data_IF_038526444366
#
_entry.id   IF_038526444366
#
_cell.length_a   1.000
_cell.length_b   1.000
_cell.length_c   1.000
_cell.angle_alpha   90.00
_cell.angle_beta   90.00
_cell.angle_gamma   90.00
#
_symmetry.space_group_name_H-M   'P 1'
#
loop_
_entity.id
_entity.type
_entity.pdbx_description
1 polymer ?
#
# COMPACT_ATOMS: atom_id res chain seq x y z
N UNK A 1 -6.70 -2.18 -18.03
CA UNK A 1 -6.19 -2.86 -17.42
C UNK A 1 -6.81 -4.58 -17.43
N UNK A 2 -7.90 -4.21 -18.60
CA UNK A 2 -8.00 -5.53 -18.83
C UNK A 2 -8.36 -5.82 -21.03
N UNK A 3 -7.46 -6.75 -21.47
CA UNK A 3 -8.06 -6.59 -23.07
C UNK A 3 -9.25 -7.06 -23.54
N UNK A 4 -10.09 -7.51 -22.78
CA UNK A 4 -11.07 -7.75 -22.97
C UNK A 4 -12.47 -6.82 -23.38
N UNK A 5 -12.10 -5.97 -21.69
CA UNK A 5 -12.95 -4.55 -22.15
C UNK A 5 -12.71 -3.93 -23.43
N UNK A 6 -11.50 -3.94 -23.65
CA UNK A 6 -11.56 -3.22 -25.51
C UNK A 6 -12.21 -4.25 -26.63
N UNK A 7 -12.13 -5.38 -25.96
CA UNK A 7 -13.05 -6.02 -27.75
C UNK A 7 -14.24 -5.67 -27.48
N UNK A 8 -15.05 -6.27 -26.11
CA UNK A 8 -16.33 -6.44 -25.61
C UNK A 8 -17.14 -5.08 -25.49
N UNK A 9 -16.53 -3.87 -25.02
CA UNK A 9 -16.82 -2.66 -25.32
C UNK A 9 -16.30 -1.65 -25.62
N UNK A 10 -16.36 -1.49 -27.20
CA UNK A 10 -15.97 -0.80 -28.03
C UNK A 10 -16.33 0.60 -27.79
N UNK A 11 -17.50 0.87 -27.87
CA UNK A 11 -18.12 2.22 -27.60
C UNK A 11 -17.30 2.98 -26.02
N UNK A 12 -16.72 2.36 -25.15
CA UNK A 12 -16.00 2.94 -24.14
C UNK A 12 -14.97 3.41 -24.73
N UNK A 13 -14.29 3.19 -25.80
CA UNK A 13 -13.15 3.29 -25.99
C UNK A 13 -12.99 4.36 -27.59
N UNK A 14 -14.17 4.14 -28.31
CA UNK A 14 -13.86 5.17 -29.37
C UNK A 14 -13.72 6.35 -29.59
N UNK A 15 -12.55 6.61 -30.65
CA UNK A 15 -12.10 7.65 -30.45
C UNK A 15 -11.59 8.63 -29.42
N UNK A 16 -11.47 7.91 -27.98
CA UNK A 16 -10.75 8.35 -26.87
C UNK A 16 -9.40 7.95 -26.61
N UNK A 17 -8.70 8.83 -26.02
CA UNK A 17 -7.28 8.98 -25.81
C UNK A 17 -7.53 8.24 -24.06
N UNK A 18 -6.14 7.04 -24.23
CA UNK A 18 -6.61 5.84 -22.90
C UNK A 18 -5.27 5.83 -22.56
N UNK A 19 -4.90 5.28 -20.77
CA UNK A 19 -3.69 4.52 -20.27
C UNK A 19 -4.22 3.22 -20.54
N UNK A 20 -2.97 2.76 -20.98
CA UNK A 20 -2.99 1.06 -20.87
C UNK A 20 -2.16 0.71 -19.64
N UNK A 21 -2.83 0.28 -18.52
CA UNK A 21 -2.25 -0.44 -17.37
C UNK A 21 -2.00 -2.17 -17.79
N UNK A 22 0.06 -1.96 -17.45
CA UNK A 22 0.70 -3.11 -18.48
C UNK A 22 1.13 -4.29 -17.09
N UNK A 23 0.87 -5.33 -17.42
CA UNK A 23 1.62 -6.33 -16.60
C UNK A 23 3.01 -6.68 -16.81
N UNK A 24 4.14 -5.96 -16.99
CA UNK A 24 5.53 -6.30 -17.27
C UNK A 24 6.40 -7.31 -16.37
N UNK A 25 5.64 -7.84 -15.92
CA UNK A 25 6.28 -9.45 -15.47
C UNK A 25 7.67 -9.12 -14.11
N UNK A 26 7.12 -7.95 -13.69
CA UNK A 26 7.56 -7.49 -12.79
C UNK A 26 6.63 -7.17 -10.64
N UNK A 27 6.81 -8.36 -10.10
CA UNK A 27 5.96 -8.55 -9.10
C UNK A 27 6.68 -8.22 -7.52
N UNK A 28 6.69 -6.99 -7.28
CA UNK A 28 7.51 -6.53 -5.82
C UNK A 28 6.74 -6.49 -4.54
N UNK A 29 6.83 -6.83 -3.50
CA UNK A 29 6.06 -6.75 -2.23
C UNK A 29 6.71 -7.33 -1.04
N UNK A 30 5.93 -7.07 0.50
CA UNK A 30 6.19 -7.60 1.42
C UNK A 30 5.45 -8.51 2.12
N UNK A 31 4.31 -8.48 1.11
CA UNK A 31 3.69 -10.06 1.41
C UNK A 31 2.64 -10.43 0.39
N UNK A 32 2.31 -11.12 -0.18
CA UNK A 32 1.80 -11.86 -1.66
C UNK A 32 0.72 -10.90 -1.78
N UNK A 33 -0.42 -11.35 -0.62
CA UNK A 33 -1.39 -9.87 -1.65
C UNK A 33 -1.28 -8.90 -1.91
N UNK A 34 -0.10 -8.21 -1.44
CA UNK A 34 0.05 -6.82 -2.23
C UNK A 34 1.10 -7.03 -3.17
N UNK A 35 1.33 -7.66 -3.80
CA UNK A 35 2.34 -7.95 -5.07
C UNK A 35 0.70 -7.71 -6.89
N UNK A 36 1.50 -7.02 -7.43
CA UNK A 36 0.50 -6.20 -8.29
C UNK A 36 0.96 -6.90 -9.79
N UNK A 37 1.60 -7.41 -10.02
CA UNK A 37 2.43 -8.25 -11.69
C UNK A 37 2.21 -9.38 -11.33
N UNK A 38 2.97 -10.10 -12.71
CA UNK A 38 3.48 -11.47 -12.78
C UNK A 38 2.42 -12.39 -12.84
N UNK A 39 2.14 -13.55 -13.42
CA UNK A 39 1.22 -14.59 -13.75
C UNK A 39 0.08 -14.69 -12.71
N UNK A 40 0.22 -14.66 -11.49
CA UNK A 40 -0.77 -14.74 -10.44
C UNK A 40 -1.01 -13.66 -10.27
N UNK A 41 -1.02 -12.43 -10.55
CA UNK A 41 -1.44 -11.63 -10.89
C UNK A 41 -2.80 -11.15 -11.06
N UNK A 42 -4.33 -10.59 -10.95
CA UNK A 42 -5.17 -10.12 -11.95
C UNK A 42 -5.07 -9.03 -13.10
N UNK A 43 -4.02 -7.87 -12.45
CA UNK A 43 -4.32 -6.50 -13.03
C UNK A 43 -2.84 -6.56 -14.00
N UNK A 44 -3.48 -5.93 -15.12
CA UNK A 44 -2.59 -5.59 -16.31
C UNK A 44 -3.00 -6.38 -17.22
N UNK A 45 -2.73 -5.58 -18.85
CA UNK A 45 -2.97 -6.17 -19.86
C UNK A 45 -1.66 -6.97 -20.32
N UNK A 46 -1.63 -8.60 -20.17
CA UNK A 46 -0.01 -9.36 -20.30
C UNK A 46 0.10 -8.50 -21.96
N UNK A 47 1.57 -8.82 -21.94
CA UNK A 47 2.34 -8.40 -23.27
C UNK A 47 2.52 -9.23 -24.50
N UNK A 48 1.43 -10.64 -24.02
CA UNK A 48 1.03 -11.61 -25.29
C UNK A 48 -0.18 -10.53 -26.15
N UNK A 49 -0.76 -9.87 -25.23
CA UNK A 49 -2.22 -9.29 -25.96
C UNK A 49 -2.10 -7.89 -26.38
N UNK A 50 -0.97 -7.76 -26.87
CA UNK A 50 -0.73 -5.90 -27.09
C UNK A 50 -1.07 -5.75 -28.04
N UNK A 51 -0.86 -6.74 -29.33
CA UNK A 51 -0.70 -6.77 -30.56
C UNK A 51 -2.42 -6.84 -30.91
N UNK A 52 -3.29 -7.55 -30.71
CA UNK A 52 -4.84 -7.87 -30.43
C UNK A 52 -5.37 -6.32 -30.20
N UNK A 53 -4.73 -5.84 -28.79
CA UNK A 53 -5.17 -4.66 -28.13
C UNK A 53 -4.71 -3.04 -29.07
N UNK A 54 -3.95 -3.00 -30.05
CA UNK A 54 -3.15 -2.29 -30.31
C UNK A 54 -4.24 -2.50 -32.33
N UNK A 55 -4.45 -3.36 -32.83
CA UNK A 55 -5.23 -3.70 -33.63
C UNK A 55 -7.06 -3.24 -33.89
N UNK A 56 -7.32 -3.65 -32.28
CA UNK A 56 -8.79 -3.44 -31.91
C UNK A 56 -9.06 -2.07 -31.56
N UNK A 57 -7.75 -1.01 -30.77
CA UNK A 57 -7.97 0.08 -30.91
C UNK A 57 -8.12 1.49 -32.02
N UNK A 58 -7.23 0.68 -33.16
CA UNK A 58 -6.94 1.21 -34.35
C UNK A 58 -7.89 1.32 -34.90
N UNK A 59 -8.96 0.45 -35.09
CA UNK A 59 -10.64 -0.08 -35.61
C UNK A 59 -11.23 1.31 -35.40
N UNK A 60 -11.46 1.10 -33.79
CA UNK A 60 -12.27 2.13 -33.32
C UNK A 60 -11.71 3.61 -32.93
N UNK A 61 -10.76 4.19 -33.28
CA UNK A 61 -10.01 4.95 -33.57
C UNK A 61 -9.57 5.65 -32.07
N UNK A 62 -9.11 4.68 -31.16
CA UNK A 62 -8.79 4.95 -29.66
C UNK A 62 -7.11 5.08 -30.06
N UNK A 63 -7.14 5.91 -28.58
CA UNK A 63 -5.22 6.40 -29.15
C UNK A 63 -5.01 5.85 -27.32
N UNK A 64 -3.42 5.04 -27.63
CA UNK A 64 -2.81 5.09 -26.19
C UNK A 64 -2.08 5.78 -25.87
N UNK A 65 -2.24 6.95 -24.98
CA UNK A 65 -1.32 8.05 -24.58
C UNK A 65 -0.63 8.04 -23.45
N UNK A 66 -0.78 6.89 -22.50
CA UNK A 66 -0.17 6.47 -21.35
C UNK A 66 0.07 5.16 -21.41
N UNK A 67 1.09 4.66 -20.69
CA UNK A 67 1.26 3.14 -20.19
C UNK A 67 1.43 3.22 -18.53
N UNK A 68 0.96 2.38 -18.22
CA UNK A 68 1.33 2.01 -16.46
C UNK A 68 1.18 0.95 -16.08
N UNK A 69 1.96 0.77 -15.10
CA UNK A 69 2.53 -0.44 -14.18
C UNK A 69 2.69 0.05 -12.58
N UNK A 70 2.15 -0.85 -11.80
CA UNK A 70 1.98 -1.22 -10.63
C UNK A 70 2.78 -2.22 -9.85
N UNK A 71 3.90 -2.05 -9.39
CA UNK A 71 4.76 -3.67 -9.15
C UNK A 71 4.54 -3.94 -7.69
N UNK A 72 3.82 -3.52 -7.06
CA UNK A 72 3.67 -3.66 -5.52
C UNK A 72 3.47 -2.32 -4.22
N UNK A 73 3.45 -2.88 -2.95
CA UNK A 73 3.62 -2.24 -2.12
C UNK A 73 4.66 -2.53 -0.81
N UNK A 74 5.54 -1.34 -0.58
CA UNK A 74 6.34 -1.64 0.60
C UNK A 74 7.35 -1.36 0.02
N UNK A 75 7.44 -0.98 -1.35
CA UNK A 75 9.45 -1.33 -1.41
C UNK A 75 10.26 -0.43 -1.02
N UNK A 76 11.25 -0.36 -0.64
CA UNK A 76 12.50 0.09 -0.36
C UNK A 76 13.24 0.38 -1.34
N UNK A 77 13.60 -0.24 -1.90
CA UNK A 77 14.42 -0.57 -3.05
C UNK A 77 13.81 0.42 -4.45
N UNK A 78 14.69 1.64 -4.77
CA UNK A 78 14.77 2.41 -5.75
C UNK A 78 14.68 2.00 -7.34
N UNK A 79 15.61 0.75 -7.48
CA UNK A 79 15.97 0.20 -8.34
C UNK A 79 14.90 -0.39 -9.60
N UNK A 80 13.85 -0.56 -8.26
CA UNK A 80 12.44 -1.32 -9.32
C UNK A 80 11.97 -0.57 -9.93
N UNK A 81 11.74 0.70 -9.48
CA UNK A 81 11.68 2.36 -10.43
C UNK A 81 11.94 2.25 -12.12
N UNK A 82 13.86 2.51 -11.75
CA UNK A 82 14.22 2.04 -12.94
C UNK A 82 13.98 1.12 -14.19
N UNK A 83 13.97 -0.60 -13.39
CA UNK A 83 13.52 -1.60 -14.12
C UNK A 83 12.50 -1.43 -14.82
N UNK A 84 11.51 -1.00 -14.27
CA UNK A 84 10.10 -0.61 -14.03
C UNK A 84 10.39 0.53 -15.95
N UNK A 85 10.48 1.42 -15.89
CA UNK A 85 10.64 2.52 -17.16
C UNK A 85 11.49 1.64 -17.94
N UNK A 86 12.30 0.98 -17.94
CA UNK A 86 13.22 0.11 -18.94
C UNK A 86 12.44 -0.46 -19.56
N UNK A 87 11.54 -1.63 -19.15
CA UNK A 87 10.69 -2.14 -19.63
C UNK A 87 9.78 -1.40 -20.08
N UNK A 88 9.29 -0.22 -19.66
CA UNK A 88 8.41 0.33 -20.48
C UNK A 88 9.21 0.93 -22.25
N UNK A 89 10.25 1.14 -21.99
CA UNK A 89 11.38 1.53 -23.42
C UNK A 89 10.89 0.07 -24.69
N UNK A 90 10.83 -1.37 -23.77
CA UNK A 90 11.53 -2.28 -24.88
C UNK A 90 9.34 -2.50 -25.28
N UNK A 91 8.11 -1.90 -24.82
CA UNK A 91 7.15 -1.54 -25.55
C UNK A 91 6.35 -0.16 -26.32
N UNK A 92 7.27 0.64 -25.95
CA UNK A 92 7.11 2.44 -26.47
C UNK A 92 7.14 2.03 -27.44
N UNK A 93 8.24 1.67 -28.58
CA UNK A 93 7.81 1.87 -29.62
C UNK A 93 6.38 1.14 -30.83
N UNK A 94 5.93 -0.10 -29.88
CA UNK A 94 4.45 -0.01 -30.01
C UNK A 94 3.58 1.16 -29.92
N UNK A 95 3.64 2.34 -29.35
CA UNK A 95 2.15 3.37 -29.11
C UNK A 95 2.74 4.84 -29.69
N UNK A 96 2.97 4.97 -30.62
CA UNK A 96 3.95 6.39 -30.90
C UNK A 96 2.98 7.61 -30.32
N UNK A 97 2.20 7.73 -29.68
CA UNK A 97 1.08 8.77 -28.75
C UNK A 97 1.32 8.58 -27.40
N UNK A 98 1.95 8.07 -27.28
CA UNK A 98 2.47 7.87 -25.30
C UNK A 98 3.51 8.95 -25.12
N UNK A 99 2.47 9.82 -24.47
CA UNK A 99 3.45 10.89 -23.40
C UNK A 99 3.54 10.81 -22.01
N UNK A 100 3.20 9.61 -21.61
CA UNK A 100 3.27 9.66 -19.87
C UNK A 100 3.73 8.06 -19.96
N UNK A 101 4.34 7.70 -19.18
CA UNK A 101 4.90 6.70 -18.76
C UNK A 101 5.14 6.52 -16.68
N UNK A 102 3.61 6.24 -15.99
CA UNK A 102 3.06 6.12 -15.34
C UNK A 102 3.58 4.78 -14.50
N UNK A 103 4.71 4.79 -13.41
CA UNK A 103 5.26 4.21 -12.93
C UNK A 103 4.79 3.48 -11.69
N UNK A 104 3.33 3.96 -11.44
CA UNK A 104 2.25 3.54 -10.34
C UNK A 104 3.13 4.19 -8.67
N UNK A 105 2.23 3.71 -8.06
CA UNK A 105 2.97 3.54 -6.48
C UNK A 105 3.67 2.97 -5.98
N UNK A 106 4.13 2.71 -4.49
CA UNK A 106 4.16 1.29 -3.92
C UNK A 106 5.65 1.87 -2.88
N UNK A 107 5.90 2.72 -2.62
CA UNK A 107 7.27 3.51 -2.45
C UNK A 107 7.11 3.10 -0.48
N UNK A 108 7.64 2.33 0.29
CA UNK A 108 7.78 2.00 1.49
C UNK A 108 8.09 3.50 2.44
N UNK A 109 7.63 3.02 3.46
CA UNK A 109 8.08 4.17 4.71
C UNK A 109 8.29 3.09 5.63
N UNK A 110 9.25 3.67 6.57
CA UNK A 110 9.70 2.89 7.91
C UNK A 110 8.62 2.39 8.41
N UNK A 111 8.39 0.87 8.98
CA UNK A 111 7.30 -0.01 9.25
C UNK A 111 7.83 -0.17 10.58
N UNK A 112 9.56 0.09 11.37
CA UNK A 112 9.63 -0.38 12.52
C UNK A 112 10.77 1.03 13.02
N UNK A 113 10.76 1.51 14.10
CA UNK A 113 11.75 2.28 14.59
C UNK A 113 13.55 1.74 13.92
N UNK A 114 14.22 2.43 13.83
CA UNK A 114 15.37 2.55 12.90
C UNK A 114 15.82 2.04 11.60
N UNK A 115 14.39 1.74 11.13
CA UNK A 115 14.42 1.26 9.64
C UNK A 115 14.19 2.53 8.87
N UNK A 116 14.99 2.36 7.89
CA UNK A 116 15.81 3.62 6.52
C UNK A 116 14.08 3.63 6.04
N UNK A 117 13.61 4.89 5.51
CA UNK A 117 12.39 5.55 5.08
C UNK A 117 12.72 4.87 3.21
N UNK A 118 12.18 5.32 2.45
CA UNK A 118 12.18 4.90 0.64
C UNK A 118 13.01 6.62 0.87
N UNK A 119 14.30 6.01 -0.32
CA UNK A 119 15.62 6.86 -0.89
C UNK A 119 14.98 7.28 -1.87
N UNK A 120 14.58 9.23 -1.82
CA UNK A 120 13.65 9.57 -3.37
C UNK A 120 14.87 10.36 -3.77
N UNK A 121 15.69 10.74 -3.40
CA UNK A 121 17.02 11.21 -4.01
C UNK A 121 17.56 10.16 -4.90
N UNK A 122 17.86 9.13 -4.51
CA UNK A 122 18.24 7.93 -5.49
C UNK A 122 17.14 7.46 -6.86
N UNK A 123 16.07 7.39 -6.32
CA UNK A 123 15.00 7.80 -7.43
C UNK A 123 14.96 8.35 -8.40
N UNK A 124 15.00 9.67 -8.13
CA UNK A 124 15.04 10.95 -9.13
C UNK A 124 16.31 10.61 -9.97
N UNK A 125 17.55 10.55 -9.16
CA UNK A 125 19.07 10.01 -10.04
C UNK A 125 18.78 8.93 -10.83
N UNK A 126 17.82 7.57 -10.22
CA UNK A 126 17.97 6.79 -11.32
C UNK A 126 17.25 6.77 -12.27
N UNK A 127 16.07 7.41 -11.92
CA UNK A 127 15.27 8.04 -12.90
C UNK A 127 15.57 8.88 -14.10
N UNK A 128 16.29 10.08 -14.13
CA UNK A 128 16.76 11.07 -14.83
C UNK A 128 17.67 10.15 -15.88
N UNK A 129 18.47 8.96 -15.15
CA UNK A 129 19.68 8.59 -15.46
C UNK A 129 18.68 7.88 -17.16
N UNK A 130 17.55 6.81 -16.25
CA UNK A 130 17.29 6.21 -17.38
C UNK A 130 16.37 6.92 -18.87
N UNK A 131 15.78 8.03 -18.32
CA UNK A 131 15.17 8.76 -18.88
C UNK A 131 15.71 9.21 -20.36
N UNK A 132 16.92 9.72 -20.04
CA UNK A 132 17.65 10.22 -21.07
C UNK A 132 16.91 11.68 -21.37
N UNK A 133 17.22 12.00 -23.32
CA UNK A 133 16.74 12.53 -23.96
C UNK A 133 15.16 12.22 -24.35
N UNK A 134 14.38 11.18 -23.84
CA UNK A 134 12.84 11.04 -23.95
C UNK A 134 11.96 11.84 -23.96
N UNK A 135 11.46 12.39 -24.91
CA UNK A 135 9.96 13.19 -24.52
C UNK A 135 8.78 12.82 -24.01
N UNK A 136 8.51 11.89 -22.60
CA UNK A 136 7.65 11.75 -22.30
C UNK A 136 7.98 12.22 -20.49
N UNK A 137 6.78 12.47 -20.06
CA UNK A 137 6.72 12.71 -18.74
C UNK A 137 6.78 11.13 -17.57
N UNK A 138 7.22 11.30 -16.62
CA UNK A 138 7.15 10.19 -15.77
C UNK A 138 6.01 11.05 -14.31
N UNK A 139 5.02 9.39 -14.65
CA UNK A 139 4.03 9.78 -13.25
C UNK A 139 4.03 8.79 -12.14
N UNK A 140 3.85 8.92 -11.06
CA UNK A 140 3.95 8.11 -9.88
C UNK A 140 2.75 8.08 -9.28
N UNK A 141 1.96 7.19 -8.38
CA UNK A 141 1.25 7.15 -7.85
C UNK A 141 1.20 7.07 -6.04
N UNK A 142 1.75 7.75 -5.24
CA UNK A 142 2.31 7.78 -3.88
C UNK A 142 1.16 7.25 -2.74
N UNK A 143 0.39 6.62 -2.70
CA UNK A 143 -0.29 6.36 -1.47
C UNK A 143 -0.09 6.14 0.16
N UNK A 144 0.61 5.13 -0.01
CA UNK A 144 1.19 4.97 1.48
C UNK A 144 2.06 6.03 2.36
N UNK A 145 2.99 6.29 1.30
CA UNK A 145 4.08 7.21 1.17
C UNK A 145 3.90 8.45 1.90
N UNK A 146 2.87 9.13 1.33
CA UNK A 146 2.22 10.24 1.72
C UNK A 146 1.80 10.52 3.47
N UNK A 147 0.51 9.57 2.92
CA UNK A 147 -0.57 9.83 4.21
C UNK A 147 0.16 8.18 5.61
N UNK A 148 0.87 7.30 5.19
CA UNK A 148 0.94 6.38 6.85
C UNK A 148 1.64 7.35 7.55
N UNK A 149 2.56 7.49 7.97
CA UNK A 149 2.84 8.44 9.13
C UNK A 149 2.34 9.73 9.28
N UNK A 150 1.46 10.30 8.61
CA UNK A 150 0.65 11.50 9.17
C UNK A 150 -0.50 10.94 9.69
N UNK A 151 -0.92 9.72 10.31
CA UNK A 151 -2.10 9.28 11.00
C UNK A 151 -1.66 8.37 12.03
N UNK A 152 -2.58 8.42 13.36
CA UNK A 152 -1.53 7.38 14.21
C UNK A 152 -3.26 6.87 14.90
N UNK A 153 -3.47 5.58 15.61
CA UNK A 153 -4.14 5.54 16.54
C UNK A 153 -4.36 5.02 17.64
N UNK A 154 -4.98 5.71 18.14
CA UNK A 154 -4.99 6.31 19.88
C UNK A 154 -6.48 5.05 20.39
N UNK A 155 -6.29 4.73 21.41
CA UNK A 155 -7.20 3.83 22.23
C UNK A 155 -6.66 3.49 23.51
N UNK A 156 -7.57 4.07 24.41
CA UNK A 156 -7.67 3.58 25.61
C UNK A 156 -7.24 2.41 25.83
N UNK A 157 -6.80 1.87 26.89
CA UNK A 157 -6.39 0.41 27.54
C UNK A 157 -8.18 0.20 28.10
N UNK A 158 -8.68 -0.95 28.29
CA UNK A 158 -10.12 -1.32 28.64
C UNK A 158 -9.62 -2.54 29.28
N UNK A 159 -8.99 -3.47 29.07
CA UNK A 159 -8.61 -4.30 29.82
C UNK A 159 -7.45 -5.08 30.19
N UNK A 160 -6.99 -5.67 31.65
CA UNK A 160 -5.82 -6.29 31.49
C UNK A 160 -5.79 -7.94 32.15
N UNK A 161 -5.68 -8.81 31.32
CA UNK A 161 -5.70 -10.47 31.50
C UNK A 161 -4.91 -11.02 31.09
N UNK A 162 -4.03 -11.82 31.89
CA UNK A 162 -3.14 -13.03 32.43
C UNK A 162 -3.84 -14.35 31.49
N UNK A 163 -3.03 -15.30 30.84
CA UNK A 163 -3.74 -16.32 29.96
C UNK A 163 -2.67 -17.42 29.94
N UNK A 164 -2.08 -18.11 30.62
CA UNK A 164 -1.14 -18.88 30.66
C UNK A 164 0.49 -17.71 30.85
N UNK A 165 1.12 -18.03 29.49
CA UNK A 165 2.23 -17.36 29.49
C UNK A 165 1.64 -15.85 28.98
N UNK A 166 0.38 -15.87 28.49
CA UNK A 166 0.51 -14.43 27.56
C UNK A 166 -0.41 -13.42 28.52
N UNK A 167 -0.09 -12.18 28.33
CA UNK A 167 -0.34 -11.00 29.14
C UNK A 167 -1.05 -10.22 28.12
N UNK A 168 -2.12 -9.75 28.08
CA UNK A 168 -3.30 -9.29 27.20
C UNK A 168 -3.71 -8.30 27.58
N UNK A 169 -2.93 -6.71 26.42
CA UNK A 169 -3.43 -5.48 26.44
C UNK A 169 -4.84 -5.42 25.67
N UNK A 170 -5.71 -5.01 26.21
CA UNK A 170 -6.99 -4.91 25.76
C UNK A 170 -7.28 -3.20 25.38
N UNK A 171 -7.53 -2.80 24.12
CA UNK A 171 -7.94 -1.76 23.42
C UNK A 171 -9.44 -1.08 23.42
N UNK A 172 -9.89 -0.01 23.59
CA UNK A 172 -11.40 0.79 23.34
C UNK A 172 -11.72 0.14 21.93
N UNK A 173 -10.51 0.32 20.63
CA UNK A 173 -11.02 -0.61 19.16
C UNK A 173 -9.72 -1.19 18.71
N UNK A 174 -10.45 -2.20 17.61
CA UNK A 174 -9.51 -3.00 17.26
C UNK A 174 -10.02 -3.34 15.78
N UNK A 175 -9.36 -4.43 15.15
CA UNK A 175 -9.59 -4.36 13.64
C UNK A 175 -11.06 -3.66 12.85
N UNK A 176 -11.69 -3.51 13.81
CA UNK A 176 -12.97 -2.35 12.87
C UNK A 176 -12.40 -1.06 12.64
N UNK A 177 -11.12 -0.76 13.58
CA UNK A 177 -10.91 0.75 12.94
C UNK A 177 -9.25 0.59 12.57
N UNK A 178 -8.51 -0.37 12.49
CA UNK A 178 -7.43 -1.15 11.83
C UNK A 178 -7.24 -2.42 11.65
N UNK A 179 -7.57 -2.73 10.45
CA UNK A 179 -7.49 -4.09 10.35
C UNK A 179 -6.17 -4.76 10.08
N UNK A 180 -5.73 -4.22 9.34
CA UNK A 180 -3.78 -4.59 8.69
C UNK A 180 -3.10 -4.96 9.53
N UNK A 181 -3.49 -5.44 10.95
CA UNK A 181 -2.59 -6.20 11.39
C UNK A 181 -3.61 -7.97 11.12
N UNK A 182 -4.44 -8.03 11.14
CA UNK A 182 -5.19 -9.15 10.97
C UNK A 182 -5.22 -9.59 9.93
N UNK A 183 -5.27 -8.65 8.81
CA UNK A 183 -5.62 -9.11 6.63
C UNK A 183 -4.11 -9.28 6.26
N UNK A 184 -3.19 -8.45 7.11
CA UNK A 184 -1.82 -8.70 6.13
C UNK A 184 -0.39 -9.24 7.04
N UNK A 185 -0.60 -9.14 8.43
CA UNK A 185 0.24 -9.22 9.67
C UNK A 185 0.96 -7.62 9.93
N UNK A 186 0.31 -7.02 9.36
CA UNK A 186 1.16 -6.18 9.51
C UNK A 186 2.09 -5.59 10.62
N UNK A 187 3.06 -4.84 10.50
CA UNK A 187 3.70 -4.49 11.79
C UNK A 187 3.42 -2.93 11.92
N UNK A 188 2.59 -2.36 13.19
CA UNK A 188 2.67 -1.16 14.05
C UNK A 188 3.72 -0.58 14.70
N UNK A 189 4.29 0.27 15.25
CA UNK A 189 4.96 -0.05 16.71
C UNK A 189 3.47 0.65 17.38
N UNK A 190 3.65 0.02 18.65
CA UNK A 190 2.60 0.54 19.23
C UNK A 190 3.67 1.31 20.78
N UNK A 191 2.96 2.21 21.13
CA UNK A 191 3.72 2.96 22.15
C UNK A 191 2.71 3.24 23.36
N UNK A 192 2.84 2.97 24.93
CA UNK A 192 1.87 3.77 25.78
C UNK A 192 1.99 4.95 25.87
N UNK A 193 1.29 5.92 25.87
CA UNK A 193 1.42 7.21 25.77
C UNK A 193 1.24 7.91 27.21
N UNK A 194 0.84 7.35 27.68
CA UNK A 194 1.00 7.71 28.98
C UNK A 194 1.89 7.43 29.91
N UNK A 195 2.61 6.29 29.49
CA UNK A 195 3.40 6.06 29.99
C UNK A 195 5.04 6.21 29.33
N UNK A 196 4.89 7.53 28.97
CA UNK A 196 6.48 7.76 27.86
C UNK A 196 7.85 8.10 28.55
N UNK A 197 8.46 7.78 28.37
CA UNK A 197 9.57 7.78 28.73
C UNK A 197 10.05 6.42 29.41
N UNK A 198 8.87 5.80 30.22
CA UNK A 198 9.37 4.94 31.24
C UNK A 198 9.68 3.69 30.23
N UNK A 199 10.66 2.50 31.13
CA UNK A 199 11.84 1.26 30.78
C UNK A 199 10.09 0.61 29.89
N UNK A 200 10.63 -0.01 29.35
CA UNK A 200 10.20 -1.30 28.67
C UNK A 200 9.75 -2.49 30.02
N UNK A 201 8.98 -3.07 30.31
CA UNK A 201 8.91 -3.87 31.37
C UNK A 201 8.50 -5.01 31.28
N UNK A 202 7.44 -5.41 30.36
CA UNK A 202 6.59 -6.69 30.04
C UNK A 202 5.98 -6.71 27.97
N UNK A 203 6.32 -7.73 27.98
CA UNK A 203 5.88 -8.26 27.23
C UNK A 203 4.06 -8.26 27.13
N UNK A 204 3.14 -7.99 26.12
CA UNK A 204 1.83 -8.13 26.62
C UNK A 204 1.37 -8.27 24.72
N UNK A 205 0.03 -9.23 24.62
CA UNK A 205 -0.55 -9.43 22.92
C UNK A 205 -1.33 -8.14 23.14
N UNK A 206 -1.40 -7.09 22.18
CA UNK A 206 -2.36 -6.24 22.08
C UNK A 206 -3.20 -6.00 21.22
N UNK A 207 -4.54 -6.19 21.92
CA UNK A 207 -5.59 -6.94 21.32
C UNK A 207 -6.82 -5.82 21.15
N UNK A 208 -7.98 -5.97 20.19
CA UNK A 208 -9.10 -5.24 20.39
C UNK A 208 -10.46 -5.80 21.05
N UNK A 209 -11.25 -5.41 21.01
CA UNK A 209 -12.58 -5.54 21.77
C UNK A 209 -13.68 -7.02 20.50
N UNK A 210 -13.21 -7.14 19.47
CA UNK A 210 -13.99 -7.73 18.40
C UNK A 210 -14.24 -9.47 19.25
N UNK A 211 -15.10 -10.04 18.85
CA UNK A 211 -15.13 -11.36 19.13
C UNK A 211 -14.80 -12.37 17.96
N UNK A 212 -13.55 -12.09 18.06
CA UNK A 212 -13.05 -13.02 16.67
C UNK A 212 -10.87 -12.72 17.16
N UNK A 213 -10.73 -14.12 17.00
CA UNK A 213 -8.99 -14.83 17.75
C UNK A 213 -8.41 -13.69 16.97
N UNK A 214 -8.50 -13.33 15.64
CA UNK A 214 -7.59 -12.68 14.85
C UNK A 214 -7.70 -11.01 14.78
N UNK A 215 -8.75 -10.55 15.74
CA UNK A 215 -8.49 -9.27 16.59
C UNK A 215 -7.42 -8.73 17.15
N UNK A 216 -6.04 -8.89 16.56
CA UNK A 216 -4.62 -9.01 17.33
C UNK A 216 -4.22 -7.69 16.74
N UNK A 217 -3.90 -6.52 17.33
CA UNK A 217 -3.31 -5.04 16.79
C UNK A 217 -1.92 -5.36 16.94
N UNK A 218 -1.00 -5.79 17.48
CA UNK A 218 -0.23 -6.42 17.66
C UNK A 218 0.62 -7.52 18.72
N UNK A 219 1.27 -8.32 18.44
CA UNK A 219 2.13 -9.78 18.73
C UNK A 219 3.55 -9.37 19.86
N UNK A 220 3.51 -9.56 20.99
CA UNK A 220 4.64 -9.69 21.68
C UNK A 220 5.39 -8.26 22.11
N UNK A 221 4.41 -7.37 22.26
CA UNK A 221 4.87 -5.86 21.98
C UNK A 221 5.61 -5.32 23.58
N UNK A 222 6.61 -4.77 23.56
CA UNK A 222 7.56 -4.84 24.94
C UNK A 222 7.12 -3.42 25.30
N UNK A 223 6.59 -3.48 26.65
CA UNK A 223 6.25 -1.99 26.56
C UNK A 223 6.36 -1.89 28.46
N UNK A 224 6.36 -0.42 29.10
CA UNK A 224 6.18 -0.20 30.06
C UNK A 224 4.74 -1.23 30.79
N UNK A 225 5.20 -0.90 32.32
CA UNK A 225 3.86 -1.38 32.92
C UNK A 225 2.45 -1.05 32.50
N UNK A 226 1.90 -1.46 31.73
CA UNK A 226 0.90 -0.58 31.40
C UNK A 226 -0.67 -1.02 32.90
N UNK A 227 -1.30 -0.27 32.54
CA UNK A 227 -3.17 0.02 33.43
C UNK A 227 -4.02 0.29 32.74
N UNK A 228 -5.24 -0.20 33.27
CA UNK A 228 -6.86 0.10 32.72
C UNK A 228 -6.46 1.55 32.73
N UNK A 229 -6.96 2.04 31.54
CA UNK A 229 -7.22 4.16 31.44
C UNK A 229 -5.95 4.07 30.63
N UNK A 230 -4.49 3.69 30.81
CA UNK A 230 -3.77 4.40 29.99
C UNK A 230 -4.05 4.59 28.03
N UNK A 231 -3.36 5.39 27.45
CA UNK A 231 -3.20 5.71 26.27
C UNK A 231 -2.62 4.77 25.49
N UNK A 232 -2.43 4.11 24.37
CA UNK A 232 -1.91 3.73 23.67
C UNK A 232 -2.28 4.56 21.94
N UNK A 233 -0.80 4.04 21.40
CA UNK A 233 -0.91 4.61 20.22
C UNK A 233 -0.45 3.69 19.35
N UNK A 234 -0.89 3.70 18.25
CA UNK A 234 -0.56 2.80 17.15
C UNK A 234 -0.21 3.58 15.60
N UNK A 235 1.09 3.80 15.57
CA UNK A 235 1.61 4.44 14.57
C UNK A 235 1.60 3.67 13.28
N UNK A 236 1.50 5.23 11.95
CA UNK A 236 1.63 4.88 10.77
C UNK A 236 0.51 4.05 10.80
N UNK A 237 -1.03 4.83 11.13
CA UNK A 237 -2.37 4.05 10.74
C UNK A 237 -2.69 5.04 9.75
N UNK A 238 -2.39 6.16 9.11
CA UNK A 238 -2.82 6.88 8.39
C UNK A 238 -3.42 6.84 6.61
N UNK A 239 -2.56 5.48 6.50
CA UNK A 239 -2.91 4.93 5.30
C UNK A 239 -3.51 3.69 5.32
N UNK A 240 -4.15 2.77 4.74
CA UNK A 240 -5.01 1.75 4.76
C UNK A 240 -5.40 1.55 5.74
N UNK A 241 -5.73 2.76 7.02
CA UNK A 241 -6.45 2.75 8.35
C UNK A 241 -8.00 2.72 8.10
N UNK A 242 -8.36 4.13 8.35
CA UNK A 242 -9.61 4.36 7.92
C UNK A 242 -10.31 4.23 6.72
N UNK A 243 -9.92 4.02 6.01
CA UNK A 243 -10.50 3.30 4.45
C UNK A 243 -10.66 2.08 4.52
N UNK A 244 -10.28 1.48 5.20
CA UNK A 244 -10.36 -0.15 5.39
C UNK A 244 -11.38 -0.51 6.69
N UNK A 245 -11.79 0.60 7.39
CA UNK A 245 -12.47 0.21 8.44
C UNK A 245 -14.29 0.09 8.41
N UNK A 246 -14.72 -0.78 9.66
CA UNK A 246 -15.97 -1.41 9.24
C UNK A 246 -16.62 -1.22 10.47
N UNK A 247 -17.86 -1.47 10.71
CA UNK A 247 -19.02 -1.79 11.40
C UNK A 247 -19.22 -3.32 12.14
N UNK A 248 -17.86 -3.53 12.06
CA UNK A 248 -18.08 -5.11 12.87
C UNK A 248 -18.23 -5.41 13.74
N UNK A 249 -18.96 -6.20 13.89
CA UNK A 249 -19.68 -6.64 15.61
C UNK A 249 -20.58 -5.35 15.88
N UNK A 250 -21.06 -4.56 15.07
CA UNK A 250 -21.82 -3.03 15.19
C UNK A 250 -21.13 -2.34 15.95
N UNK A 251 -19.53 -2.19 15.81
CA UNK A 251 -19.03 -1.29 16.88
C UNK A 251 -18.32 -0.22 15.71
N UNK A 252 -18.83 1.09 16.20
CA UNK A 252 -18.07 2.19 15.26
C UNK A 252 -16.80 2.22 15.10
N UNK A 253 -16.20 2.55 14.04
CA UNK A 253 -14.60 3.00 14.05
C UNK A 253 -14.19 4.10 14.64
N UNK A 254 -13.59 4.40 15.28
CA UNK A 254 -12.54 5.08 15.72
C UNK A 254 -12.54 6.69 15.10
N UNK A 255 -13.09 7.90 15.48
CA UNK A 255 -13.41 8.77 15.43
C UNK A 255 -11.63 9.23 14.91
N UNK A 256 -12.14 10.44 13.93
CA UNK A 256 -10.62 11.18 13.03
C UNK A 256 -10.99 12.60 13.99
N UNK A 257 -9.44 13.14 14.06
CA UNK A 257 -9.10 14.19 13.97
C UNK A 257 -7.77 14.83 13.41
N UNK A 258 -8.26 15.97 13.31
CA UNK A 258 -6.97 16.37 12.66
C UNK A 258 -6.45 17.67 13.71
N UNK A 259 -4.84 17.36 13.84
CA UNK A 259 -4.12 19.28 14.67
C UNK A 259 -3.55 19.49 13.45
N UNK A 260 -3.96 20.76 13.65
CA UNK A 260 -3.95 21.88 12.80
C UNK A 260 -3.05 23.16 13.23
#
# INVERSE_FOLDING_TARGET
>A
DNSWAIQAWPDLFEGREIFLRLDLNTGYGHHRKVITSGVDSKFGISLEHLDDVRARLAEIGGRVVGLHAHTGSGVINADVWREQLERFFDVLPGFPDVRVLDLGGGLGVPDRPGRAGFDLERMDELLVEALGERDVELWLEPGRYLAAEAGVLLSRVTQLKTKGQYRYLGMATGMNSLIRPALYGAYHEIVNLTRLGEEAARHYRVVGPICESGDVIGESRFLPESSEGDVLLVANAGAYGRVMASHYNRRAPAEELILS
#
